data_IF_620903715827
#
_entry.id   IF_620903715827
#
_cell.length_a   1.000
_cell.length_b   1.000
_cell.length_c   1.000
_cell.angle_alpha   90.00
_cell.angle_beta   90.00
_cell.angle_gamma   90.00
#
_symmetry.space_group_name_H-M   'P 1'
#
loop_
_entity.id
_entity.type
_entity.pdbx_description
1 polymer ?
#
# COMPACT_ATOMS: atom_id res chain seq x y z
N UNK A 1 14.19 -8.87 0.61
CA UNK A 1 13.49 -9.08 1.64
C UNK A 1 14.50 -9.61 2.81
N UNK A 2 13.57 -10.16 3.81
CA UNK A 2 14.02 -10.77 4.64
C UNK A 2 14.40 -12.44 4.93
N UNK A 3 14.05 -13.18 4.24
CA UNK A 3 14.16 -14.26 3.57
C UNK A 3 15.01 -14.46 2.81
N UNK A 4 15.61 -13.57 1.93
CA UNK A 4 16.19 -13.86 1.21
C UNK A 4 17.82 -13.35 2.11
N UNK A 5 17.63 -12.46 3.15
CA UNK A 5 18.69 -11.82 3.80
C UNK A 5 19.43 -13.36 4.76
N UNK A 6 18.34 -14.09 5.31
CA UNK A 6 18.56 -15.23 5.78
C UNK A 6 19.12 -16.30 5.10
N UNK A 7 18.66 -16.34 3.77
CA UNK A 7 19.29 -17.63 3.21
C UNK A 7 20.70 -17.31 2.42
N UNK A 8 21.02 -15.89 2.20
CA UNK A 8 22.42 -15.93 2.16
C UNK A 8 22.16 -15.24 0.18
N UNK A 9 20.65 -15.09 -0.17
CA UNK A 9 20.76 -14.89 -2.08
C UNK A 9 20.19 -13.75 -2.02
N UNK A 10 20.29 -12.46 -0.94
CA UNK A 10 20.01 -11.02 -1.00
C UNK A 10 21.43 -10.41 -2.08
N UNK A 11 20.81 -9.92 -2.74
CA UNK A 11 21.52 -9.18 -3.63
C UNK A 11 22.51 -10.14 -4.81
N UNK A 12 22.06 -11.36 -4.88
CA UNK A 12 21.88 -12.37 -6.16
C UNK A 12 22.33 -11.66 -7.47
N UNK A 13 22.89 -12.13 -8.32
CA UNK A 13 22.92 -11.60 -9.99
C UNK A 13 21.32 -12.01 -10.50
N UNK A 14 21.08 -13.66 -10.07
CA UNK A 14 19.83 -13.97 -10.44
C UNK A 14 18.76 -13.25 -10.05
N UNK A 15 18.69 -12.92 -8.89
CA UNK A 15 17.69 -11.91 -7.59
C UNK A 15 17.20 -10.46 -8.23
N UNK A 16 18.45 -9.76 -8.90
CA UNK A 16 18.93 -8.43 -8.90
C UNK A 16 18.30 -8.48 -10.63
N UNK A 17 18.53 -9.47 -11.14
CA UNK A 17 18.26 -9.65 -12.70
C UNK A 17 16.96 -9.90 -13.07
N UNK A 18 16.28 -10.70 -12.02
CA UNK A 18 14.41 -10.96 -12.13
C UNK A 18 14.43 -9.72 -11.90
N UNK A 19 14.48 -8.96 -11.11
CA UNK A 19 13.93 -8.12 -10.69
C UNK A 19 13.90 -6.73 -11.49
N UNK A 20 15.15 -6.67 -12.15
CA UNK A 20 15.21 -5.71 -12.86
C UNK A 20 14.81 -5.83 -14.49
N UNK A 21 14.36 -6.86 -15.04
CA UNK A 21 13.55 -7.97 -16.14
C UNK A 21 12.26 -7.05 -16.07
N UNK A 22 11.80 -7.27 -14.52
CA UNK A 22 10.28 -6.93 -14.15
C UNK A 22 10.09 -5.55 -14.00
N UNK A 23 10.97 -4.92 -13.97
CA UNK A 23 11.21 -3.43 -13.75
C UNK A 23 10.97 -3.01 -15.31
N UNK A 24 11.57 -2.97 -15.82
CA UNK A 24 11.97 -3.03 -17.64
C UNK A 24 10.76 -3.59 -18.11
N UNK A 25 10.04 -4.68 -18.03
CA UNK A 25 9.07 -5.59 -18.65
C UNK A 25 7.26 -4.07 -18.74
N UNK A 26 7.69 -3.40 -16.98
CA UNK A 26 6.63 -3.07 -16.76
C UNK A 26 6.93 -1.12 -17.32
N UNK A 27 7.92 -1.03 -17.40
CA UNK A 27 8.02 0.36 -18.10
C UNK A 27 8.02 0.23 -19.17
N UNK A 28 8.30 -0.38 -20.33
CA UNK A 28 8.47 -1.02 -21.61
C UNK A 28 6.79 -1.12 -21.71
N UNK A 29 5.68 -1.32 -21.61
CA UNK A 29 4.69 -1.73 -21.51
C UNK A 29 3.66 -0.50 -20.92
N UNK A 30 4.51 0.34 -20.16
CA UNK A 30 3.46 1.35 -19.33
C UNK A 30 4.29 2.74 -20.94
N UNK A 31 4.72 2.14 -21.50
CA UNK A 31 5.18 3.69 -22.57
C UNK A 31 4.64 3.17 -23.89
N UNK A 32 3.68 2.23 -24.21
CA UNK A 32 3.06 2.06 -24.87
C UNK A 32 1.38 2.93 -25.06
N UNK A 33 1.74 2.98 -26.57
CA UNK A 33 0.69 3.80 -26.81
C UNK A 33 -1.00 3.26 -26.73
N UNK A 34 -0.59 1.91 -27.01
CA UNK A 34 -2.20 1.04 -26.08
C UNK A 34 -2.37 1.70 -25.00
N UNK A 35 -3.94 2.13 -25.04
CA UNK A 35 -4.17 1.81 -23.45
C UNK A 35 -4.24 0.75 -22.31
N UNK A 36 -4.46 -0.09 -23.07
CA UNK A 36 -5.12 -1.68 -22.30
C UNK A 36 -3.72 -1.72 -22.11
N UNK A 37 -2.65 -1.73 -22.92
CA UNK A 37 -1.18 -2.47 -22.64
C UNK A 37 -0.69 -2.00 -21.29
N UNK A 38 -0.93 -0.58 -21.44
CA UNK A 38 -0.09 0.72 -20.49
C UNK A 38 -1.15 0.53 -18.89
N UNK A 39 -2.54 -0.27 -18.97
CA UNK A 39 -2.77 -0.05 -17.66
C UNK A 39 -2.32 -1.47 -17.60
N UNK A 40 -1.96 -2.15 -18.15
CA UNK A 40 -2.19 -3.71 -17.43
C UNK A 40 -0.54 -3.82 -17.15
N UNK A 41 0.46 -2.99 -17.45
CA UNK A 41 1.70 -2.79 -17.68
C UNK A 41 2.03 -3.60 -16.33
N UNK A 42 1.46 -3.40 -15.16
CA UNK A 42 2.60 -4.22 -13.85
C UNK A 42 1.90 -5.61 -13.96
N UNK A 43 0.49 -5.70 -13.93
CA UNK A 43 -0.03 -6.97 -14.20
C UNK A 43 1.16 -7.69 -15.04
N UNK A 44 1.31 -7.47 -16.53
CA UNK A 44 1.95 -8.24 -17.06
C UNK A 44 3.36 -8.16 -16.81
N UNK A 45 3.73 -7.00 -15.93
CA UNK A 45 4.87 -7.65 -15.41
C UNK A 45 5.16 -8.54 -14.70
N UNK A 46 4.22 -8.46 -13.52
CA UNK A 46 3.81 -9.47 -12.39
C UNK A 46 3.85 -10.77 -12.77
N UNK A 47 3.16 -11.33 -14.07
CA UNK A 47 2.69 -12.43 -14.53
C UNK A 47 3.99 -13.20 -15.18
N UNK A 48 4.71 -11.97 -16.13
CA UNK A 48 5.95 -12.58 -16.75
C UNK A 48 7.24 -12.72 -15.82
N UNK A 49 7.40 -12.31 -14.84
CA UNK A 49 8.07 -12.28 -13.28
C UNK A 49 7.87 -13.70 -13.39
N UNK A 50 6.48 -13.61 -12.56
CA UNK A 50 6.27 -15.03 -11.98
C UNK A 50 6.35 -16.55 -12.85
N UNK A 51 6.32 -16.03 -14.24
CA UNK A 51 6.76 -17.66 -15.05
C UNK A 51 7.92 -17.80 -15.04
N UNK A 52 8.80 -16.63 -15.35
CA UNK A 52 10.52 -16.68 -15.32
C UNK A 52 11.05 -17.54 -14.03
N UNK A 53 10.09 -16.61 -12.75
CA UNK A 53 10.83 -17.37 -11.67
C UNK A 53 10.38 -18.90 -11.30
N UNK A 54 9.36 -19.49 -11.50
CA UNK A 54 9.04 -20.74 -11.96
C UNK A 54 9.73 -21.04 -12.59
N UNK A 55 9.99 -21.15 -14.02
CA UNK A 55 10.81 -21.84 -14.28
C UNK A 55 13.11 -21.88 -13.75
N UNK A 56 12.92 -20.63 -13.19
CA UNK A 56 13.98 -20.83 -12.53
C UNK A 56 13.93 -21.36 -11.48
N UNK A 57 13.02 -21.93 -11.09
CA UNK A 57 12.66 -23.22 -9.59
C UNK A 57 12.95 -22.28 -8.44
N UNK A 58 12.14 -21.22 -8.60
CA UNK A 58 12.33 -20.31 -7.31
C UNK A 58 10.83 -20.25 -6.87
N UNK A 59 9.88 -21.12 -7.30
CA UNK A 59 8.62 -21.43 -6.63
C UNK A 59 8.64 -22.57 -6.46
N UNK A 60 8.05 -23.43 -5.31
CA UNK A 60 7.58 -24.16 -4.88
C UNK A 60 5.69 -24.49 -4.79
N UNK A 61 5.09 -24.99 -5.65
CA UNK A 61 3.73 -25.42 -5.23
C UNK A 61 3.46 -26.47 -4.78
N UNK A 62 4.02 -27.31 -4.03
CA UNK A 62 3.87 -28.82 -3.25
C UNK A 62 2.32 -28.26 -1.85
N UNK A 63 2.91 -26.92 -1.66
CA UNK A 63 1.87 -26.38 -0.16
C UNK A 63 0.79 -25.83 -0.93
N UNK A 64 0.68 -25.29 -2.42
CA UNK A 64 -0.90 -25.42 -2.79
C UNK A 64 -1.49 -26.26 -2.62
N UNK A 65 -1.50 -27.88 -2.91
CA UNK A 65 -2.63 -29.16 -2.99
C UNK A 65 -3.04 -28.81 -1.76
N UNK A 66 -2.33 -28.38 -0.21
CA UNK A 66 -2.92 -28.58 1.13
C UNK A 66 -4.03 -27.43 1.35
N UNK A 67 -4.33 -26.41 0.31
CA UNK A 67 -5.47 -25.76 0.61
C UNK A 67 -6.67 -25.59 -0.82
N UNK A 68 -6.86 -26.70 -0.39
CA UNK A 68 -8.55 -26.59 -1.59
C UNK A 68 -9.50 -26.76 -0.37
N UNK A 69 -10.45 -25.65 -1.24
CA UNK A 69 -11.66 -25.55 -1.31
C UNK A 69 -11.51 -24.18 -0.36
N UNK A 70 -13.30 -23.60 -0.12
CA UNK A 70 -13.87 -21.98 0.56
C UNK A 70 -13.41 -22.11 1.94
N UNK A 71 -13.14 -20.73 2.78
CA UNK A 71 -12.36 -20.41 3.51
C UNK A 71 -13.86 -19.16 3.79
N UNK A 72 -14.50 -19.30 4.87
CA UNK A 72 -15.54 -18.44 4.72
C UNK A 72 -14.84 -17.78 6.30
N UNK A 73 -14.27 -16.93 6.51
CA UNK A 73 -14.05 -16.03 7.72
C UNK A 73 -14.84 -15.79 8.91
N UNK A 74 -14.18 -16.59 10.03
CA UNK A 74 -14.79 -16.83 11.51
C UNK A 74 -14.40 -15.01 12.19
N UNK A 75 -15.94 -14.68 12.37
CA UNK A 75 -15.34 -13.39 13.32
C UNK A 75 -15.37 -13.77 15.00
N UNK A 76 -14.25 -13.25 14.95
CA UNK A 76 -13.71 -13.02 16.57
C UNK A 76 -13.02 -13.80 16.74
N UNK A 77 -11.87 -15.44 15.82
CA UNK A 77 -11.39 -16.45 15.99
C UNK A 77 -10.91 -16.32 16.96
N UNK A 78 -10.06 -15.41 17.16
CA UNK A 78 -8.80 -15.09 18.38
C UNK A 78 -9.36 -14.57 19.76
N UNK A 79 -10.62 -14.52 19.83
CA UNK A 79 -10.89 -13.69 20.92
C UNK A 79 -10.92 -12.18 20.74
N UNK A 80 -11.30 -11.50 21.68
CA UNK A 80 -10.96 -10.05 21.87
C UNK A 80 -10.14 -9.91 23.61
N UNK A 81 -9.08 -8.93 23.57
CA UNK A 81 -8.75 -8.72 24.34
C UNK A 81 -8.51 -7.12 24.29
N UNK A 82 -8.08 -6.38 25.56
CA UNK A 82 -7.91 -4.95 25.64
C UNK A 82 -7.25 -4.52 26.61
N UNK A 83 -6.34 -3.63 25.67
CA UNK A 83 -4.85 -3.46 26.37
C UNK A 83 -4.96 -1.93 26.39
N UNK A 84 -4.79 -0.56 27.39
CA UNK A 84 -4.59 0.63 27.21
C UNK A 84 -3.77 0.81 26.23
N UNK A 85 -2.61 0.33 26.33
CA UNK A 85 -0.92 0.79 25.89
C UNK A 85 -1.22 0.76 23.97
N UNK A 86 -1.62 -0.20 23.78
CA UNK A 86 -2.17 -0.56 22.28
C UNK A 86 -3.38 0.21 21.25
N UNK A 87 -4.34 0.16 22.69
CA UNK A 87 -5.15 1.37 21.95
C UNK A 87 -4.79 2.85 22.22
N UNK A 88 -4.47 3.09 22.44
CA UNK A 88 -3.46 4.85 22.24
C UNK A 88 -2.70 4.73 21.55
N UNK A 89 -1.67 3.88 21.37
CA UNK A 89 -0.76 3.66 19.83
C UNK A 89 -1.70 3.75 19.01
N UNK A 90 -2.38 2.83 18.64
CA UNK A 90 -3.22 2.19 17.57
C UNK A 90 -4.33 3.71 17.30
N UNK A 91 -4.87 4.28 18.34
CA UNK A 91 -5.47 5.54 18.34
C UNK A 91 -4.65 7.11 17.55
N UNK A 92 -3.71 6.89 17.74
CA UNK A 92 -2.34 7.97 17.58
C UNK A 92 -2.11 8.06 16.14
N UNK A 93 -2.05 6.66 15.63
CA UNK A 93 -2.08 6.15 14.62
C UNK A 93 -2.88 5.99 13.56
N UNK A 94 -4.25 6.12 14.11
CA UNK A 94 -5.51 6.59 13.16
C UNK A 94 -6.15 7.78 12.83
N UNK A 95 -5.48 8.62 14.14
CA UNK A 95 -5.64 10.28 13.57
C UNK A 95 -4.19 10.51 12.43
N UNK A 96 -3.13 9.62 12.34
CA UNK A 96 -2.41 10.35 11.18
C UNK A 96 -3.08 9.70 9.65
N UNK A 97 -3.74 8.31 10.06
CA UNK A 97 -4.26 7.92 8.78
C UNK A 97 -5.43 8.40 8.42
N UNK A 98 -6.38 9.08 9.28
CA UNK A 98 -7.85 10.09 8.81
C UNK A 98 -6.92 10.91 8.20
N UNK A 99 -5.80 12.25 8.55
CA UNK A 99 -4.99 12.90 7.88
C UNK A 99 -4.97 12.55 5.91
N UNK A 100 -3.97 10.98 5.79
CA UNK A 100 -3.99 10.54 4.35
C UNK A 100 -4.95 10.43 3.97
N UNK A 101 -6.16 9.97 4.84
CA UNK A 101 -7.46 9.79 3.93
C UNK A 101 -7.93 10.94 3.34
N UNK A 102 -8.00 11.89 4.07
CA UNK A 102 -8.25 13.13 3.61
C UNK A 102 -7.63 13.63 2.82
N UNK A 103 -6.36 13.64 2.27
CA UNK A 103 -5.53 13.43 1.26
C UNK A 103 -5.51 12.77 0.33
N UNK A 104 -5.96 11.91 0.04
CA UNK A 104 -5.98 11.06 -0.82
C UNK A 104 -7.80 11.38 -1.56
N UNK A 105 -8.33 11.67 -0.31
CA UNK A 105 -10.16 12.03 -0.73
C UNK A 105 -9.94 13.31 -1.64
N UNK A 106 -8.89 14.44 -1.23
CA UNK A 106 -8.55 15.51 -2.23
C UNK A 106 -8.22 15.41 -3.36
N UNK A 107 -7.15 14.97 -3.47
CA UNK A 107 -6.32 14.19 -4.80
C UNK A 107 -7.83 13.46 -5.73
N UNK A 108 -8.02 12.24 -5.22
CA UNK A 108 -9.07 11.79 -5.72
C UNK A 108 -10.18 12.73 -6.13
N UNK A 109 -10.78 13.16 -5.67
CA UNK A 109 -11.88 14.53 -6.11
C UNK A 109 -11.40 15.34 -7.04
N UNK A 110 -10.03 15.60 -6.81
CA UNK A 110 -9.13 16.85 -8.15
C UNK A 110 -9.22 15.95 -9.07
N UNK A 111 -8.67 14.59 -9.48
CA UNK A 111 -8.52 14.10 -10.28
C UNK A 111 -9.67 13.71 -11.06
N UNK A 112 -11.00 13.72 -10.33
CA UNK A 112 -12.12 13.27 -10.96
C UNK A 112 -13.00 14.46 -11.32
N UNK A 113 -12.42 15.54 -11.57
CA UNK A 113 -13.35 16.94 -11.73
C UNK A 113 -14.50 17.26 -10.64
N UNK A 114 -14.20 16.89 -9.56
CA UNK A 114 -14.89 16.90 -8.28
C UNK A 114 -14.75 18.33 -7.64
N UNK A 115 -15.52 19.13 -6.83
CA UNK A 115 -15.37 19.89 -6.03
C UNK A 115 -14.41 19.70 -4.72
N UNK A 116 -13.60 20.63 -4.57
CA UNK A 116 -12.37 20.26 -3.24
C UNK A 116 -12.52 21.11 -2.52
N UNK A 117 -13.47 21.77 -2.36
CA UNK A 117 -13.95 22.94 -1.76
C UNK A 117 -16.15 22.95 -1.30
N UNK A 118 -16.16 23.57 -0.15
CA UNK A 118 -17.37 23.70 0.35
C UNK A 118 -18.09 22.25 0.67
N UNK A 119 -19.30 22.42 1.28
CA UNK A 119 -20.29 22.03 2.05
C UNK A 119 -20.55 20.10 1.33
N UNK A 120 -20.27 20.15 -0.50
CA UNK A 120 -20.17 18.80 -1.10
C UNK A 120 -18.78 17.89 -0.64
N UNK A 121 -17.58 18.65 -0.92
CA UNK A 121 -16.43 18.07 -0.67
C UNK A 121 -16.20 17.52 0.88
N UNK A 122 -17.31 18.62 1.94
CA UNK A 122 -16.58 18.35 3.25
C UNK A 122 -17.48 16.89 3.73
N UNK A 123 -18.76 16.78 2.92
CA UNK A 123 -19.59 15.66 3.24
C UNK A 123 -18.93 14.64 2.55
N UNK A 124 -18.36 14.45 1.42
CA UNK A 124 -17.56 13.15 1.13
C UNK A 124 -16.38 12.94 1.38
N UNK A 125 -15.66 14.13 2.66
CA UNK A 125 -14.28 13.90 3.21
C UNK A 125 -15.01 12.76 4.30
N UNK A 126 -15.57 14.02 5.57
CA UNK A 126 -16.08 13.01 6.11
C UNK A 126 -16.81 11.34 6.07
N UNK A 127 -17.56 11.03 4.74
CA UNK A 127 -18.08 10.07 4.33
C UNK A 127 -16.87 9.14 4.09
N UNK A 128 -15.88 9.50 3.36
CA UNK A 128 -14.86 8.91 3.26
C UNK A 128 -14.03 8.27 4.32
N UNK A 129 -13.68 8.79 5.65
CA UNK A 129 -13.11 8.95 6.52
C UNK A 129 -13.90 7.88 7.20
N UNK A 130 -15.08 7.96 7.50
CA UNK A 130 -15.94 7.15 8.37
C UNK A 130 -16.35 6.07 7.82
N UNK A 131 -16.17 5.66 6.60
CA UNK A 131 -16.16 4.72 5.56
C UNK A 131 -14.78 3.92 5.85
N UNK A 132 -13.75 4.33 5.63
CA UNK A 132 -12.06 3.75 6.02
C UNK A 132 -12.24 3.58 7.85
N UNK A 133 -12.45 4.05 8.43
CA UNK A 133 -12.60 3.55 10.12
C UNK A 133 -14.05 2.54 9.97
N UNK A 134 -14.87 2.27 9.43
CA UNK A 134 -15.97 1.40 9.70
C UNK A 134 -15.13 0.06 9.21
N UNK A 135 -14.47 0.09 7.98
CA UNK A 135 -13.90 -0.79 7.13
C UNK A 135 -12.64 -1.33 8.15
N UNK A 136 -11.78 -0.89 8.63
CA UNK A 136 -10.99 -1.23 9.71
C UNK A 136 -11.61 -1.57 10.74
N UNK A 137 -12.72 -1.30 11.21
CA UNK A 137 -13.62 -2.12 12.74
C UNK A 137 -13.88 -3.63 12.31
N UNK A 138 -14.88 -3.44 10.62
CA UNK A 138 -15.04 -4.63 10.16
C UNK A 138 -13.72 -6.05 10.12
N UNK A 139 -12.88 -5.08 9.10
CA UNK A 139 -11.36 -6.48 9.16
C UNK A 139 -11.01 -6.53 10.44
N UNK A 140 -10.90 -5.89 11.81
CA UNK A 140 -10.91 -6.06 12.89
C UNK A 140 -11.66 -7.23 13.59
N UNK A 141 -12.81 -7.36 13.36
CA UNK A 141 -13.92 -8.14 13.48
C UNK A 141 -13.61 -9.67 12.70
N UNK A 142 -13.48 -9.31 11.53
CA UNK A 142 -12.74 -10.83 10.65
C UNK A 142 -11.35 -11.43 11.33
N UNK A 143 -10.81 -10.64 12.08
CA UNK A 143 -9.30 -11.22 12.56
C UNK A 143 -8.00 -10.36 11.02
N UNK A 144 -8.65 -9.44 10.72
CA UNK A 144 -7.90 -9.45 9.18
C UNK A 144 -6.95 -7.72 9.96
N UNK A 145 -6.01 -7.54 9.00
CA UNK A 145 -4.63 -6.02 9.42
C UNK A 145 -6.30 -4.69 9.04
N UNK A 146 -5.81 -3.97 9.86
CA UNK A 146 -6.65 -2.16 9.70
C UNK A 146 -6.72 -2.38 7.94
N UNK A 147 -7.24 -1.59 7.69
CA UNK A 147 -7.30 -1.06 6.40
C UNK A 147 -7.13 0.68 6.39
N UNK A 148 -6.60 0.83 5.20
CA UNK A 148 -6.55 2.53 4.86
C UNK A 148 -6.60 2.87 3.57
N UNK A 149 -6.67 3.66 3.02
CA UNK A 149 -6.73 4.38 1.56
C UNK A 149 -5.49 4.13 0.52
N UNK A 150 -6.28 3.58 -0.41
CA UNK A 150 -4.97 2.92 -1.41
C UNK A 150 -4.23 4.15 -2.25
N UNK A 151 -3.50 5.61 -2.17
CA UNK A 151 -3.44 6.16 -2.74
C UNK A 151 -2.75 5.80 -4.23
N UNK A 152 -2.38 4.86 -4.58
CA UNK A 152 -1.43 4.11 -5.71
C UNK A 152 -2.99 3.83 -6.82
N UNK A 153 -4.12 3.74 -6.49
CA UNK A 153 -5.71 4.17 -7.01
C UNK A 153 -6.07 5.33 -8.02
N UNK A 154 -5.72 6.48 -7.30
CA UNK A 154 -5.13 7.93 -7.36
C UNK A 154 -4.59 7.84 -9.16
N UNK A 155 -3.40 7.12 -8.93
CA UNK A 155 -2.51 7.34 -9.95
C UNK A 155 -2.88 6.25 -11.70
N UNK A 156 -3.92 4.96 -10.85
CA UNK A 156 -4.39 4.18 -11.93
C UNK A 156 -6.22 4.83 -12.73
N UNK A 157 -6.71 6.13 -12.02
CA UNK A 157 -7.66 6.92 -12.22
C UNK A 157 -6.84 7.89 -13.13
N UNK A 158 -5.80 8.32 -13.12
CA UNK A 158 -5.20 9.54 -13.78
C UNK A 158 -4.84 8.84 -15.21
N UNK A 159 -4.46 7.48 -14.94
CA UNK A 159 -3.84 6.91 -16.43
C UNK A 159 -4.84 6.32 -17.29
N UNK A 160 -6.30 6.15 -16.81
CA UNK A 160 -7.31 5.42 -17.13
C UNK A 160 -8.04 6.33 -17.74
N UNK A 161 -8.32 7.39 -17.12
CA UNK A 161 -9.60 8.29 -17.33
C UNK A 161 -10.93 7.77 -16.77
N UNK A 162 -10.79 6.86 -16.11
CA UNK A 162 -12.13 6.07 -15.87
C UNK A 162 -11.78 6.38 -14.23
N UNK A 163 -12.92 7.15 -14.01
CA UNK A 163 -13.09 7.44 -12.26
C UNK A 163 -14.80 7.44 -11.75
N UNK A 164 -15.43 6.12 -12.42
CA UNK A 164 -16.85 6.06 -11.99
C UNK A 164 -16.60 5.26 -10.95
N UNK A 165 -17.70 5.53 -10.08
CA UNK A 165 -17.97 4.70 -8.67
C UNK A 165 -18.27 3.43 -8.46
N UNK A 166 -19.08 2.81 -9.73
CA UNK A 166 -19.07 1.41 -10.27
C UNK A 166 -17.92 0.72 -10.58
N UNK A 167 -16.97 0.69 -10.72
CA UNK A 167 -15.83 0.22 -10.77
C UNK A 167 -15.24 -0.26 -9.39
N UNK A 168 -15.65 0.75 -8.20
CA UNK A 168 -15.33 0.05 -7.01
C UNK A 168 -16.16 -1.30 -6.27
N UNK A 169 -17.13 -0.80 -7.08
CA UNK A 169 -18.30 -2.33 -6.66
C UNK A 169 -18.15 -3.35 -7.27
N UNK A 170 -16.99 -3.26 -8.50
CA UNK A 170 -16.93 -4.35 -9.17
C UNK A 170 -15.56 -4.98 -8.63
N UNK A 171 -14.69 -4.29 -8.30
CA UNK A 171 -13.64 -4.53 -7.62
C UNK A 171 -13.55 -5.14 -5.86
N UNK A 172 -14.91 -4.34 -5.51
CA UNK A 172 -14.96 -5.16 -4.22
C UNK A 172 -15.83 -6.63 -4.13
N UNK A 173 -16.68 -6.99 -5.49
CA UNK A 173 -17.12 -8.20 -5.82
C UNK A 173 -15.88 -9.05 -5.75
N UNK A 174 -15.00 -8.85 -6.74
CA UNK A 174 -13.56 -9.70 -7.54
C UNK A 174 -12.99 -9.82 -6.05
N UNK A 175 -12.60 -8.86 -5.20
CA UNK A 175 -12.02 -9.23 -3.89
C UNK A 175 -12.60 -10.07 -2.94
N UNK A 176 -13.91 -10.09 -2.26
CA UNK A 176 -14.62 -10.85 -1.88
C UNK A 176 -14.44 -12.28 -2.42
N UNK A 177 -14.94 -12.74 -4.09
CA UNK A 177 -14.60 -13.81 -4.46
C UNK A 177 -13.21 -14.48 -4.39
N UNK A 178 -12.59 -13.42 -4.35
CA UNK A 178 -10.82 -14.12 -4.54
C UNK A 178 -10.66 -14.28 -3.20
N UNK A 179 -11.09 -14.11 -2.10
CA UNK A 179 -11.41 -13.98 -0.81
C UNK A 179 -11.40 -14.98 0.01
N UNK A 180 -12.25 -15.50 -0.62
CA UNK A 180 -13.33 -17.15 -0.11
C UNK A 180 -12.81 -18.33 -0.42
N UNK A 181 -11.16 -18.11 -1.59
CA UNK A 181 -10.23 -19.28 -2.05
C UNK A 181 -9.27 -19.31 -1.71
N UNK A 182 -8.59 -19.77 -0.23
CA UNK A 182 -7.63 -19.59 0.28
C UNK A 182 -6.52 -20.23 -0.98
N UNK A 183 -6.56 -20.90 -2.05
CA UNK A 183 -5.38 -21.04 -3.16
C UNK A 183 -4.98 -20.09 -3.82
N UNK A 184 -6.07 -19.04 -4.02
CA UNK A 184 -5.95 -17.58 -4.76
C UNK A 184 -4.54 -16.62 -4.19
N UNK A 185 -5.05 -16.80 -2.48
CA UNK A 185 -3.80 -15.81 -1.42
C UNK A 185 -2.35 -16.66 -1.62
N UNK A 186 -2.64 -17.58 -1.86
CA UNK A 186 -1.70 -18.88 -1.76
C UNK A 186 -0.32 -18.85 -3.03
N UNK A 187 -0.87 -18.75 -4.06
CA UNK A 187 -0.52 -18.09 -5.03
C UNK A 187 -0.02 -16.71 -5.24
N UNK A 188 -0.53 -15.87 -4.62
CA UNK A 188 -0.03 -14.46 -4.50
C UNK A 188 1.24 -14.65 -3.47
N UNK A 189 0.87 -15.12 -2.31
CA UNK A 189 2.04 -15.50 -0.86
C UNK A 189 3.76 -16.13 -1.51
N UNK A 190 3.43 -17.18 -2.71
CA UNK A 190 4.29 -17.72 -3.42
C UNK A 190 5.15 -16.60 -3.98
N UNK A 191 5.06 -15.51 -4.30
CA UNK A 191 5.36 -14.97 -5.20
C UNK A 191 6.50 -14.09 -4.92
N UNK A 192 7.75 -14.45 -5.57
CA UNK A 192 9.31 -14.25 -5.40
C UNK A 192 9.56 -12.75 -4.83
N UNK A 193 9.93 -12.79 -4.11
CA UNK A 193 10.67 -11.14 -3.42
C UNK A 193 11.02 -10.37 -4.50
N UNK A 194 12.26 -10.72 -5.66
CA UNK A 194 12.25 -10.11 -6.70
C UNK A 194 11.28 -9.65 -7.98
N UNK A 195 9.98 -10.35 -7.88
CA UNK A 195 9.27 -10.32 -8.66
C UNK A 195 8.10 -8.88 -8.21
N UNK A 196 7.98 -8.98 -6.81
CA UNK A 196 7.50 -8.16 -5.94
C UNK A 196 7.94 -6.85 -5.77
N UNK A 197 9.48 -7.11 -5.70
CA UNK A 197 10.15 -5.69 -5.39
C UNK A 197 10.35 -4.83 -6.87
N UNK A 198 10.53 -5.41 -7.98
CA UNK A 198 10.65 -4.94 -9.09
C UNK A 198 9.08 -4.34 -9.78
N UNK A 199 8.19 -4.30 -9.01
CA UNK A 199 6.87 -3.81 -9.40
C UNK A 199 6.81 -2.75 -8.21
N UNK A 200 6.97 -2.80 -7.20
CA UNK A 200 6.68 -2.14 -6.13
C UNK A 200 8.15 -0.85 -6.29
N UNK A 201 8.87 -1.33 -6.46
CA UNK A 201 10.34 -0.08 -6.96
C UNK A 201 9.45 1.32 -7.70
N UNK A 202 8.78 0.66 -8.78
CA UNK A 202 8.29 1.51 -9.58
C UNK A 202 6.87 1.88 -9.28
N UNK A 203 6.04 1.19 -8.21
CA UNK A 203 4.85 1.86 -7.55
C UNK A 203 5.31 3.04 -6.15
N UNK A 204 6.38 3.05 -5.69
CA UNK A 204 6.23 3.80 -4.78
C UNK A 204 7.27 4.77 -4.97
N UNK A 205 8.07 4.87 -6.25
CA UNK A 205 8.68 6.01 -6.94
C UNK A 205 7.19 6.60 -7.58
N UNK A 206 6.26 6.07 -8.04
CA UNK A 206 5.37 7.36 -8.53
C UNK A 206 4.23 7.64 -7.47
N UNK A 207 4.51 6.96 -6.39
CA UNK A 207 3.76 7.55 -5.14
C UNK A 207 4.62 8.86 -4.57
N UNK A 208 5.83 8.99 -4.46
CA UNK A 208 7.02 9.52 -4.17
C UNK A 208 6.72 10.65 -5.28
N UNK A 209 6.71 10.82 -6.81
CA UNK A 209 6.83 11.52 -7.72
C UNK A 209 5.54 12.59 -7.07
N UNK A 210 3.98 11.54 -7.16
CA UNK A 210 2.98 12.30 -6.78
C UNK A 210 2.33 12.90 -5.61
N UNK A 211 3.56 12.73 -4.54
CA UNK A 211 3.39 13.53 -3.44
C UNK A 211 4.53 14.89 -3.68
N UNK A 212 5.88 14.89 -4.23
CA UNK A 212 6.31 16.06 -4.74
C UNK A 212 5.69 16.56 -5.72
N UNK A 213 4.75 16.13 -6.24
CA UNK A 213 4.04 16.99 -7.23
C UNK A 213 2.56 18.01 -6.52
N UNK A 214 2.57 16.95 -5.50
CA UNK A 214 1.03 18.22 -4.94
C UNK A 214 2.00 19.36 -3.71
N UNK A 215 3.02 18.90 -3.39
CA UNK A 215 3.55 19.96 -2.76
C UNK A 215 3.87 20.67 -3.61
N UNK A 216 4.47 20.72 -4.77
CA UNK A 216 5.22 21.89 -5.36
C UNK A 216 4.29 22.69 -6.11
N UNK A 217 2.79 22.06 -6.31
CA UNK A 217 1.33 22.49 -6.54
C UNK A 217 0.96 23.58 -5.59
N UNK A 218 1.89 23.64 -4.36
CA UNK A 218 1.25 24.82 -3.32
C UNK A 218 2.25 25.68 -3.11
N UNK A 219 1.80 26.92 -2.50
CA UNK A 219 2.56 28.20 -2.25
C UNK A 219 3.25 27.76 -0.98
N UNK A 220 4.22 27.27 -1.29
CA UNK A 220 5.65 26.67 -0.87
C UNK A 220 6.48 28.57 0.58
N UNK A 221 5.53 28.61 1.86
CA UNK A 221 6.45 29.85 2.22
C UNK A 221 7.02 29.65 3.36
N UNK A 222 7.59 30.64 3.96
CA UNK A 222 9.21 30.03 4.95
C UNK A 222 8.29 28.84 6.04
N UNK A 223 7.25 28.81 6.35
CA UNK A 223 6.75 28.40 7.73
C UNK A 223 6.24 26.70 7.03
N UNK A 224 5.95 27.08 5.73
CA UNK A 224 5.58 25.28 4.92
C UNK A 224 6.89 24.85 4.98
N UNK A 225 8.54 25.66 4.06
CA UNK A 225 9.10 24.72 4.29
C UNK A 225 10.30 24.37 5.72
N UNK A 226 10.06 25.16 6.62
CA UNK A 226 10.06 24.50 7.78
C UNK A 226 9.72 23.05 8.43
N UNK A 227 8.19 22.91 8.10
CA UNK A 227 7.22 22.41 8.42
C UNK A 227 7.49 21.00 7.73
N UNK A 228 8.38 20.56 6.03
CA UNK A 228 8.35 19.84 5.31
C UNK A 228 9.96 19.58 5.90
N UNK A 229 10.79 19.97 5.92
CA UNK A 229 11.77 20.00 6.18
C UNK A 229 12.23 19.13 7.79
N UNK A 230 11.23 19.31 8.90
CA UNK A 230 10.95 19.17 9.80
C UNK A 230 10.49 17.38 9.89
N UNK A 231 9.51 17.51 9.14
CA UNK A 231 8.83 16.48 8.56
C UNK A 231 9.56 15.22 7.93
N UNK A 232 10.05 15.29 7.20
CA UNK A 232 11.11 14.58 6.09
C UNK A 232 12.01 14.30 6.91
N UNK A 233 12.72 15.38 7.68
CA UNK A 233 14.25 15.03 8.42
C UNK A 233 13.82 13.99 9.62
N UNK A 234 12.67 14.03 10.55
CA UNK A 234 12.55 13.24 11.63
C UNK A 234 11.72 12.12 11.05
N UNK A 235 10.83 12.04 10.07
CA UNK A 235 10.62 10.55 9.58
C UNK A 235 11.54 9.77 8.86
N UNK A 236 12.49 10.64 8.01
CA UNK A 236 13.40 9.55 7.54
C UNK A 236 14.54 8.85 8.22
N UNK A 237 14.60 10.00 9.27
CA UNK A 237 15.94 9.57 10.22
C UNK A 237 15.73 7.90 10.99
N UNK A 238 14.01 8.35 11.57
CA UNK A 238 13.41 6.69 12.44
C UNK A 238 13.34 5.65 11.07
N UNK A 239 13.12 5.92 10.27
CA UNK A 239 12.86 4.83 8.85
C UNK A 239 14.60 4.31 8.97
N UNK A 240 15.29 4.91 8.42
CA UNK A 240 16.76 4.86 8.20
C UNK A 240 17.56 4.55 9.33
N UNK A 241 16.88 4.81 10.56
CA UNK A 241 18.33 4.15 11.80
C UNK A 241 17.12 4.09 13.16
N UNK A 242 16.32 2.91 12.92
CA UNK A 242 15.27 2.59 13.82
C UNK A 242 16.31 2.43 15.36
N UNK A 243 17.60 2.24 15.30
CA UNK A 243 18.51 2.17 16.57
C UNK A 243 18.38 3.47 17.65
N UNK A 244 17.63 4.90 16.57
CA UNK A 244 17.58 6.00 17.84
C UNK A 244 16.48 6.20 18.66
N UNK A 245 15.91 5.05 18.69
CA UNK A 245 14.60 4.76 19.63
C UNK A 245 14.91 3.79 20.55
N UNK A 246 16.31 2.93 20.27
CA UNK A 246 16.69 1.73 21.27
C UNK A 246 16.52 2.04 22.60
N UNK A 247 16.93 3.11 23.38
CA UNK A 247 16.62 3.42 24.64
C UNK A 247 15.37 4.23 25.01
N UNK A 248 14.42 4.19 23.94
CA UNK A 248 13.00 4.71 24.84
C UNK A 248 12.26 3.88 25.16
N UNK A 249 11.26 4.14 26.05
CA UNK A 249 10.28 3.25 26.64
C UNK A 249 9.43 2.63 25.58
N UNK A 250 8.71 1.72 25.69
CA UNK A 250 8.03 0.88 24.35
C UNK A 250 6.95 1.49 24.09
N UNK A 251 6.18 2.47 25.19
CA UNK A 251 5.18 3.41 24.21
C UNK A 251 5.65 4.48 23.38
N UNK A 252 6.94 5.08 23.56
CA UNK A 252 7.18 5.83 22.43
C UNK A 252 7.83 5.24 21.32
N UNK A 253 8.82 4.42 21.57
CA UNK A 253 8.78 3.34 20.45
C UNK A 253 7.80 2.96 19.46
N UNK A 254 6.80 2.59 20.25
CA UNK A 254 5.59 2.28 19.13
C UNK A 254 4.36 2.93 18.80
N UNK A 255 4.64 4.37 19.02
CA UNK A 255 4.15 5.67 18.79
C UNK A 255 4.96 6.12 17.39
N UNK A 256 6.40 6.16 17.60
CA UNK A 256 7.16 6.70 16.92
C UNK A 256 8.32 6.14 16.06
N UNK A 257 7.87 4.14 16.23
CA UNK A 257 8.65 3.71 15.07
C UNK A 257 8.05 3.92 13.69
N UNK A 258 7.63 4.42 13.53
CA UNK A 258 6.93 3.97 11.69
C UNK A 258 7.96 5.89 11.28
N UNK A 259 8.26 5.78 10.60
CA UNK A 259 8.26 7.30 9.69
C UNK A 259 7.72 8.37 9.45
N UNK A 260 6.25 7.52 8.78
CA UNK A 260 5.13 8.41 9.06
C UNK A 260 4.35 8.88 9.42
N UNK A 261 4.25 8.11 11.42
CA UNK A 261 3.77 8.72 12.48
C UNK A 261 4.82 10.02 12.58
N UNK A 262 6.18 9.70 12.67
CA UNK A 262 6.83 10.54 13.14
C UNK A 262 7.03 11.58 12.66
N UNK A 263 7.32 11.77 10.91
CA UNK A 263 6.86 12.88 10.38
C UNK A 263 5.74 13.90 10.07
N UNK A 264 4.53 13.32 10.17
CA UNK A 264 3.13 13.59 10.20
C UNK A 264 2.67 14.34 11.37
N UNK A 265 3.18 14.01 12.75
CA UNK A 265 2.78 15.01 14.68
C UNK A 265 3.89 15.51 14.29
#
# INVERSE_FOLDING_TARGET
GVVAKANGTFGSFEYLGLAALVLVLIIFFNRSTNKYLRMSSIVIGLVVGYVIAYFMGMIDFSSVQSYSGVNIPVPFKYGLAFDWSSFIAIGLIYMITAIEAYGDITANSMISGEPVEGEKFIKRASGGILADGFNSFLAGVFNSFPNSVFAQNNGMIQLTGVASRYVGYYIAAFLVILGLFPAVGLVFSLMPEPVLGGATLLMFGTVAAAGIRIIASQNINRKATLVIALSFSLGLSVELIPEILAYCPDTIKNIFSSGITTGGL
#
